data_IF_113016832105
#
_entry.id   IF_113016832105
#
_cell.length_a   1.000
_cell.length_b   1.000
_cell.length_c   1.000
_cell.angle_alpha   90.00
_cell.angle_beta   90.00
_cell.angle_gamma   90.00
#
_symmetry.space_group_name_H-M   'P 1'
#
loop_
_entity.id
_entity.type
_entity.pdbx_description
1 polymer ?
#
# COMPACT_ATOMS: atom_id res chain seq x y z
N UNK A 1 -33.69 -30.00 23.92
CA UNK A 1 -32.12 -30.44 23.14
C UNK A 1 -31.99 -29.34 22.57
N UNK A 2 -30.66 -28.57 22.86
CA UNK A 2 -30.17 -27.38 22.68
C UNK A 2 -28.35 -27.96 21.96
N UNK A 3 -28.78 -27.92 20.87
CA UNK A 3 -27.22 -27.95 19.67
C UNK A 3 -25.97 -26.97 20.27
N UNK A 4 -25.33 -26.93 20.68
CA UNK A 4 -24.08 -26.37 21.30
C UNK A 4 -23.33 -26.05 19.58
N UNK A 5 -23.26 -24.87 19.13
CA UNK A 5 -22.19 -24.57 17.93
C UNK A 5 -20.80 -24.61 18.08
N UNK A 6 -19.61 -25.46 17.25
CA UNK A 6 -18.46 -25.74 17.19
C UNK A 6 -17.74 -24.16 17.31
N UNK A 7 -16.69 -23.78 17.91
CA UNK A 7 -16.01 -22.81 18.12
C UNK A 7 -15.84 -22.54 16.87
N UNK A 8 -14.76 -21.88 16.52
CA UNK A 8 -14.48 -20.99 15.48
C UNK A 8 -13.02 -21.51 15.13
N UNK A 9 -12.43 -22.11 14.11
CA UNK A 9 -10.96 -22.52 13.96
C UNK A 9 -10.29 -21.45 14.08
N UNK A 10 -8.96 -21.48 14.46
CA UNK A 10 -8.17 -20.32 15.45
C UNK A 10 -7.33 -20.46 13.76
N UNK A 11 -7.27 -18.80 13.15
CA UNK A 11 -6.61 -18.56 12.23
C UNK A 11 -5.44 -18.55 12.40
N UNK A 12 -4.65 -19.71 11.53
CA UNK A 12 -3.20 -19.76 11.76
C UNK A 12 -2.62 -18.30 11.42
N UNK A 13 -1.78 -17.75 12.19
CA UNK A 13 -0.84 -16.65 11.97
C UNK A 13 0.43 -17.05 11.12
N UNK A 14 0.82 -16.86 10.47
CA UNK A 14 2.07 -17.21 10.26
C UNK A 14 3.03 -16.59 10.47
N UNK A 15 4.26 -17.25 11.14
CA UNK A 15 5.32 -16.80 11.38
C UNK A 15 5.31 -15.64 10.71
N UNK A 16 5.99 -14.41 11.55
CA UNK A 16 7.28 -13.59 11.02
C UNK A 16 8.75 -14.13 10.62
N UNK A 17 8.75 -13.94 9.28
CA UNK A 17 10.36 -14.57 9.05
C UNK A 17 11.20 -14.09 9.79
N UNK A 18 11.99 -15.22 10.75
CA UNK A 18 12.94 -14.84 11.78
C UNK A 18 13.88 -14.27 10.98
N UNK A 19 14.31 -12.98 12.05
CA UNK A 19 15.46 -12.12 11.14
C UNK A 19 16.98 -13.13 11.63
N UNK A 20 17.23 -13.60 10.85
CA UNK A 20 18.77 -13.82 11.65
C UNK A 20 19.60 -13.26 12.04
N UNK A 21 20.70 -14.03 12.58
CA UNK A 21 21.39 -13.25 13.69
C UNK A 21 21.70 -12.28 12.61
N UNK A 22 21.95 -10.83 13.29
CA UNK A 22 22.74 -10.13 12.78
C UNK A 22 24.15 -10.50 14.02
N UNK A 23 25.63 -10.64 12.80
CA UNK A 23 26.50 -10.40 13.98
C UNK A 23 26.50 -9.30 14.58
N UNK A 24 26.63 -9.05 15.51
CA UNK A 24 26.97 -7.87 16.64
C UNK A 24 28.45 -7.49 16.28
N UNK A 25 28.62 -6.37 15.75
CA UNK A 25 30.22 -5.81 15.81
C UNK A 25 30.79 -6.15 17.14
N UNK A 26 32.36 -6.29 17.14
CA UNK A 26 32.73 -5.93 18.10
C UNK A 26 33.23 -4.50 18.66
N UNK A 27 32.44 -4.34 20.05
CA UNK A 27 32.51 -2.93 20.16
C UNK A 27 31.30 -2.09 20.13
N UNK A 28 31.19 -1.28 20.60
CA UNK A 28 29.79 -0.01 20.00
C UNK A 28 29.36 0.28 19.01
N UNK A 29 28.38 0.35 18.61
CA UNK A 29 28.10 0.98 17.20
C UNK A 29 26.47 1.32 17.59
N UNK A 30 26.70 1.88 16.16
CA UNK A 30 24.86 2.74 15.64
C UNK A 30 24.37 3.25 14.40
N UNK A 31 23.80 2.57 14.32
CA UNK A 31 22.97 2.59 12.70
C UNK A 31 22.02 3.29 12.46
N UNK A 32 21.52 3.97 11.35
CA UNK A 32 20.54 4.94 11.05
C UNK A 32 20.14 4.73 9.77
N UNK A 33 18.41 4.43 9.83
CA UNK A 33 17.91 3.87 8.20
C UNK A 33 17.06 5.14 7.65
N UNK A 34 16.80 6.01 6.98
CA UNK A 34 16.09 7.05 6.84
C UNK A 34 14.31 5.80 6.37
N UNK A 35 13.30 6.21 7.12
CA UNK A 35 11.70 5.98 6.42
C UNK A 35 11.51 7.24 5.72
N UNK A 36 10.53 6.11 4.63
CA UNK A 36 9.55 7.53 4.08
C UNK A 36 8.93 8.35 4.72
N UNK A 37 9.15 9.26 4.61
CA UNK A 37 7.99 10.61 5.22
C UNK A 37 6.75 10.67 5.07
N UNK A 38 5.65 10.76 6.04
CA UNK A 38 4.29 10.90 5.17
C UNK A 38 4.06 11.81 4.47
N UNK A 39 4.91 12.97 4.70
CA UNK A 39 4.35 14.32 3.40
C UNK A 39 5.61 13.97 2.30
N UNK A 40 4.76 12.87 1.16
CA UNK A 40 5.99 12.81 0.20
C UNK A 40 6.22 13.93 -0.82
N UNK A 41 5.45 15.20 -0.73
CA UNK A 41 5.59 16.33 -1.40
C UNK A 41 4.89 17.51 -0.64
N UNK A 42 5.72 18.65 -0.72
CA UNK A 42 5.19 19.89 -0.06
C UNK A 42 4.46 20.69 -1.67
N UNK A 43 4.00 21.48 -1.36
CA UNK A 43 3.22 22.84 -2.64
C UNK A 43 3.36 24.38 -1.76
N UNK A 44 3.63 24.40 -0.99
CA UNK A 44 4.32 25.66 -0.16
C UNK A 44 4.65 25.88 0.61
N UNK A 45 5.49 27.49 1.46
CA UNK A 45 6.05 27.55 2.57
C UNK A 45 4.48 26.94 3.85
N UNK A 46 5.19 27.20 4.80
CA UNK A 46 4.89 26.49 6.43
C UNK A 46 4.13 25.06 6.27
N UNK A 47 4.14 24.44 5.56
CA UNK A 47 3.85 22.98 5.83
C UNK A 47 5.18 22.32 6.45
N UNK A 48 4.55 21.33 7.44
CA UNK A 48 5.21 20.90 8.59
C UNK A 48 5.48 19.29 7.66
N UNK A 49 6.98 18.78 7.30
CA UNK A 49 7.87 17.44 7.19
C UNK A 49 7.98 16.77 7.99
N UNK A 50 7.53 15.74 8.02
CA UNK A 50 7.86 14.46 9.41
C UNK A 50 8.77 13.95 8.84
N UNK A 51 10.50 14.40 8.88
CA UNK A 51 11.54 13.54 8.39
C UNK A 51 11.21 11.97 9.79
N UNK A 52 11.57 10.57 9.48
CA UNK A 52 11.08 9.58 10.13
C UNK A 52 12.80 8.67 10.11
N UNK A 53 12.99 8.32 11.04
CA UNK A 53 14.10 7.58 10.96
C UNK A 53 14.00 6.77 11.82
N UNK A 54 14.73 4.90 11.64
CA UNK A 54 14.74 3.90 12.48
C UNK A 54 16.25 3.83 12.94
N UNK A 55 16.18 4.11 14.45
CA UNK A 55 17.83 4.14 14.53
C UNK A 55 17.95 2.93 15.41
N UNK A 56 19.10 1.88 15.29
CA UNK A 56 19.48 0.82 15.54
C UNK A 56 20.93 0.49 16.54
N UNK A 57 20.99 0.13 17.87
CA UNK A 57 22.20 -0.23 18.13
C UNK A 57 22.97 -1.51 17.82
N UNK A 58 23.51 -1.21 16.81
CA UNK A 58 24.23 -2.32 15.66
C UNK A 58 25.68 -2.80 16.36
N UNK A 59 26.45 -2.43 18.04
CA UNK A 59 27.01 -2.83 18.71
C UNK A 59 26.60 -3.52 19.76
N UNK A 60 27.59 -3.92 20.48
CA UNK A 60 27.38 -4.88 21.96
C UNK A 60 27.19 -4.49 23.23
N UNK A 61 27.53 -2.98 23.21
CA UNK A 61 27.13 -2.21 24.53
C UNK A 61 25.61 -1.34 24.35
N UNK A 62 25.19 -1.21 25.42
CA UNK A 62 24.01 -0.78 25.90
C UNK A 62 24.06 0.71 25.16
N UNK A 63 23.70 1.86 24.39
CA UNK A 63 23.65 3.03 24.16
C UNK A 63 22.78 3.85 24.94
N UNK A 64 23.22 4.62 25.47
CA UNK A 64 22.21 6.03 26.04
C UNK A 64 22.34 7.38 25.31
N UNK A 65 21.57 8.21 25.85
CA UNK A 65 21.74 9.45 24.99
C UNK A 65 21.14 9.60 23.22
N UNK A 66 20.67 8.61 23.49
CA UNK A 66 20.23 8.06 21.88
C UNK A 66 19.39 9.43 20.81
N UNK A 67 20.44 9.79 19.97
CA UNK A 67 19.80 11.41 19.46
C UNK A 67 19.97 12.14 17.86
N UNK A 68 19.19 12.32 17.46
CA UNK A 68 20.25 12.61 15.63
C UNK A 68 20.57 14.16 15.78
N UNK A 69 21.48 14.11 14.61
CA UNK A 69 22.19 15.56 14.28
C UNK A 69 21.63 16.03 12.61
N UNK A 70 20.88 16.89 12.48
CA UNK A 70 20.06 17.30 11.31
C UNK A 70 21.29 18.29 10.71
N UNK A 71 21.31 18.66 9.30
CA UNK A 71 22.03 19.49 8.74
C UNK A 71 20.83 20.53 8.29
N UNK A 72 19.78 20.21 8.29
CA UNK A 72 18.85 21.83 7.94
C UNK A 72 18.94 22.48 9.51
N UNK A 73 19.21 23.39 9.56
CA UNK A 73 19.24 24.65 10.03
C UNK A 73 17.33 24.74 10.61
N UNK A 74 16.55 24.32 9.85
CA UNK A 74 15.23 24.83 11.03
C UNK A 74 14.79 23.70 11.26
N UNK A 75 15.09 22.40 11.63
CA UNK A 75 14.93 21.53 12.12
C UNK A 75 15.67 21.84 14.02
N UNK A 76 15.04 22.40 15.01
CA UNK A 76 15.18 22.68 16.27
C UNK A 76 14.82 22.01 17.26
N UNK A 77 13.99 20.61 17.11
CA UNK A 77 14.08 19.76 17.84
C UNK A 77 13.46 18.42 17.39
N UNK A 78 14.57 17.51 17.28
CA UNK A 78 14.40 15.81 16.78
C UNK A 78 13.76 15.06 18.08
N UNK A 79 13.05 14.27 18.50
CA UNK A 79 12.61 13.07 19.11
C UNK A 79 13.37 11.90 18.98
N UNK A 80 13.64 11.00 19.79
CA UNK A 80 13.38 9.62 19.43
C UNK A 80 12.44 9.07 20.75
N UNK A 81 11.36 7.41 20.25
CA UNK A 81 10.79 7.43 21.16
C UNK A 81 11.68 6.45 22.54
N UNK A 82 12.57 6.02 22.54
CA UNK A 82 13.80 5.67 23.42
C UNK A 82 14.91 6.32 23.38
N UNK A 83 15.43 6.71 24.15
CA UNK A 83 16.70 7.26 24.73
C UNK A 83 18.09 6.38 24.89
N UNK A 84 17.77 5.25 25.02
CA UNK A 84 18.44 4.52 25.63
C UNK A 84 18.35 2.77 24.79
N UNK A 85 19.46 2.20 24.26
CA UNK A 85 18.86 0.81 23.58
C UNK A 85 20.15 -0.01 23.69
N UNK A 86 19.47 -1.17 24.05
CA UNK A 86 20.23 -2.85 24.53
C UNK A 86 20.94 -2.64 23.48
N UNK A 87 21.38 -3.75 22.70
CA UNK A 87 22.52 -4.52 21.72
C UNK A 87 20.90 -5.09 20.77
N UNK A 88 21.40 -4.59 19.64
CA UNK A 88 20.60 -5.01 18.59
C UNK A 88 18.40 -4.45 18.49
N UNK A 89 18.42 -3.04 19.76
CA UNK A 89 17.33 -2.69 20.18
C UNK A 89 17.13 -1.70 18.94
N UNK A 90 16.52 -1.28 18.46
CA UNK A 90 15.48 -0.41 17.52
C UNK A 90 14.68 1.02 18.42
N UNK A 91 14.80 1.83 17.81
CA UNK A 91 13.85 3.10 18.19
C UNK A 91 13.61 4.20 16.95
N UNK A 92 12.20 4.66 16.81
CA UNK A 92 12.01 5.38 15.94
C UNK A 92 12.13 6.83 16.32
N UNK A 93 12.38 7.97 15.41
CA UNK A 93 12.68 9.05 15.49
C UNK A 93 11.99 9.91 14.68
N UNK A 94 11.72 10.96 15.15
CA UNK A 94 10.96 12.01 14.40
C UNK A 94 11.33 13.68 14.22
N UNK A 95 11.87 14.42 13.05
CA UNK A 95 12.58 15.46 13.09
C UNK A 95 11.27 16.56 12.12
N UNK A 96 10.39 16.88 13.25
CA UNK A 96 10.06 18.15 12.16
C UNK A 96 10.36 19.29 11.59
N UNK A 97 10.56 19.40 10.35
CA UNK A 97 10.57 20.63 9.80
C UNK A 97 9.75 21.51 8.93
N UNK A 98 9.63 23.29 8.92
CA UNK A 98 8.46 23.69 8.74
C UNK A 98 9.19 24.13 7.03
N UNK A 99 8.46 23.45 6.39
CA UNK A 99 9.24 24.41 4.98
C UNK A 99 9.19 26.44 4.44
N UNK A 100 9.85 26.93 3.59
CA UNK A 100 10.24 28.04 3.51
C UNK A 100 9.60 28.18 1.80
N UNK A 101 9.40 29.55 1.68
CA UNK A 101 9.81 30.08 0.67
C UNK A 101 10.90 29.52 -0.80
N UNK A 102 11.84 29.59 0.31
CA UNK A 102 13.81 29.24 -0.48
C UNK A 102 13.48 27.89 -1.16
N UNK A 103 12.46 26.67 0.19
CA UNK A 103 12.66 25.19 -0.50
C UNK A 103 11.44 24.94 -1.15
N UNK A 104 10.67 25.90 -1.65
CA UNK A 104 9.85 25.91 -2.62
C UNK A 104 10.46 26.21 -3.84
N UNK A 105 11.28 27.47 -3.89
CA UNK A 105 11.92 27.63 -5.02
C UNK A 105 13.01 26.65 -5.40
N UNK A 106 13.48 26.24 -3.94
CA UNK A 106 14.89 25.63 -4.76
C UNK A 106 14.44 24.04 -5.05
N UNK A 107 12.92 23.74 -5.35
CA UNK A 107 12.05 22.54 -5.71
C UNK A 107 11.98 21.23 -4.85
N UNK A 108 12.89 21.82 -3.78
CA UNK A 108 12.40 20.53 -2.51
C UNK A 108 13.57 20.86 -1.11
N UNK A 109 13.31 20.08 -0.42
CA UNK A 109 14.04 20.39 0.85
C UNK A 109 14.94 18.60 1.35
N UNK A 110 16.27 18.60 1.52
CA UNK A 110 16.79 17.83 1.37
C UNK A 110 17.56 17.58 3.12
N UNK A 111 17.08 16.37 3.88
CA UNK A 111 18.22 16.80 5.18
C UNK A 111 19.06 15.47 5.33
N UNK A 112 19.91 15.92 5.86
CA UNK A 112 21.11 14.61 6.40
C UNK A 112 21.11 14.57 7.66
N UNK A 113 20.93 12.87 8.09
CA UNK A 113 20.95 13.15 9.29
C UNK A 113 21.62 11.84 10.03
N UNK A 114 22.47 12.22 11.11
CA UNK A 114 23.27 11.24 11.78
C UNK A 114 22.50 10.84 12.94
N UNK A 115 22.52 9.42 13.63
CA UNK A 115 23.00 8.92 14.90
C UNK A 115 23.35 8.67 15.84
N UNK A 116 23.41 9.44 17.26
CA UNK A 116 24.25 9.52 18.26
C UNK A 116 23.95 8.33 18.82
N UNK A 117 24.91 8.03 19.50
CA UNK A 117 24.65 7.60 21.14
C UNK A 117 25.73 7.09 21.94
N UNK A 118 25.39 7.48 23.16
CA UNK A 118 26.70 6.92 23.85
C UNK A 118 27.27 5.86 25.30
N UNK A 119 28.06 5.05 24.69
CA UNK A 119 28.37 3.37 25.17
C UNK A 119 28.75 3.75 27.12
N UNK A 120 28.59 2.87 27.85
CA UNK A 120 28.79 3.19 29.01
C UNK A 120 30.61 3.80 29.12
N UNK A 121 31.68 3.37 28.51
CA UNK A 121 32.94 3.65 28.57
C UNK A 121 33.03 4.06 27.21
N UNK A 122 34.07 5.37 26.81
CA UNK A 122 34.41 5.55 26.27
C UNK A 122 33.83 6.74 25.06
N UNK A 123 33.90 7.58 24.10
CA UNK A 123 33.50 8.54 23.57
C UNK A 123 31.73 8.07 22.74
N UNK A 124 31.33 9.16 22.13
CA UNK A 124 29.85 8.66 22.03
C UNK A 124 29.92 8.42 20.31
N UNK A 125 29.79 7.24 20.28
CA UNK A 125 29.38 6.91 18.39
C UNK A 125 28.55 7.31 17.89
N UNK A 126 29.19 7.65 16.65
CA UNK A 126 27.80 8.04 15.24
C UNK A 126 27.76 7.53 14.51
N UNK A 127 26.49 6.91 14.07
CA UNK A 127 26.11 6.38 12.75
C UNK A 127 27.17 6.89 11.56
N UNK A 128 27.03 6.32 10.39
CA UNK A 128 26.92 7.42 8.91
C UNK A 128 25.55 8.03 8.61
N UNK A 129 25.81 8.95 7.52
CA UNK A 129 24.80 9.76 7.48
C UNK A 129 24.16 9.20 6.72
N UNK A 130 22.63 9.38 6.61
CA UNK A 130 21.62 8.95 6.13
C UNK A 130 20.74 10.28 5.53
N UNK A 131 20.22 10.51 3.87
CA UNK A 131 19.94 11.19 3.58
C UNK A 131 18.17 11.08 2.92
N UNK A 132 17.46 12.34 2.87
CA UNK A 132 16.10 12.10 2.74
C UNK A 132 15.89 13.22 1.97
N UNK A 133 15.14 13.27 1.13
CA UNK A 133 14.55 14.08 -0.10
C UNK A 133 13.10 14.63 -0.14
N UNK A 134 12.45 15.51 -0.13
CA UNK A 134 11.02 15.73 -0.25
C UNK A 134 11.03 16.90 -1.29
N UNK A 135 10.35 16.71 -2.49
CA UNK A 135 10.28 17.75 -3.36
C UNK A 135 9.36 18.31 -2.83
N UNK A 136 9.53 20.10 -4.09
CA UNK A 136 8.66 20.71 -3.81
C UNK A 136 7.41 20.79 -5.22
N UNK A 137 6.06 20.91 -4.82
CA UNK A 137 5.31 21.16 -6.43
C UNK A 137 5.68 22.13 -6.59
N UNK A 138 5.83 22.83 -8.03
CA UNK A 138 6.22 24.22 -8.75
C UNK A 138 5.27 24.63 -9.60
N UNK A 139 4.35 23.67 -10.68
CA UNK A 139 3.42 23.96 -11.12
C UNK A 139 2.16 23.21 -10.98
N UNK A 140 0.99 23.41 -11.40
CA UNK A 140 -0.57 22.86 -11.43
C UNK A 140 -0.06 21.32 -12.44
N UNK A 141 -0.17 20.62 -12.27
CA UNK A 141 -0.30 19.41 -12.44
C UNK A 141 -0.80 18.25 -12.10
N UNK A 142 -1.76 16.99 -13.13
CA UNK A 142 -2.33 16.21 -12.78
C UNK A 142 -1.99 14.54 -13.26
N UNK A 143 -2.46 13.37 -12.47
CA UNK A 143 -2.14 12.54 -13.13
C UNK A 143 -3.24 11.34 -12.70
N UNK A 144 -2.98 10.74 -13.55
CA UNK A 144 -4.60 9.56 -13.85
C UNK A 144 -3.77 8.42 -14.10
N UNK A 145 -4.20 7.48 -12.92
CA UNK A 145 -4.37 6.00 -12.66
C UNK A 145 -5.24 5.31 -13.41
N UNK A 146 -5.82 4.45 -13.86
CA UNK A 146 -6.64 4.05 -14.67
C UNK A 146 -6.62 2.22 -14.06
N UNK A 147 -7.42 1.79 -13.68
CA UNK A 147 -7.65 0.17 -13.22
C UNK A 147 -8.63 -0.34 -13.23
N UNK A 148 -9.19 -1.87 -12.94
CA UNK A 148 -10.12 -2.07 -13.25
C UNK A 148 -10.46 -3.07 -11.50
N UNK A 149 -11.36 -3.18 -10.88
CA UNK A 149 -11.72 -4.07 -9.45
C UNK A 149 -11.47 -5.67 -10.26
N UNK A 150 -12.19 -5.81 -11.48
CA UNK A 150 -12.19 -7.12 -11.89
C UNK A 150 -10.54 -7.58 -12.64
N UNK A 151 -10.09 -8.44 -12.38
CA UNK A 151 -8.81 -9.39 -13.13
C UNK A 151 -8.71 -9.50 -14.59
N UNK A 152 -10.31 -9.96 -14.46
CA UNK A 152 -10.55 -10.77 -15.85
C UNK A 152 -12.01 -10.61 -15.80
N UNK A 153 -12.63 -10.81 -17.00
CA UNK A 153 -14.10 -11.17 -17.68
C UNK A 153 -14.67 -12.30 -17.95
N UNK A 154 -15.75 -13.00 -18.24
CA UNK A 154 -16.16 -14.25 -18.45
C UNK A 154 -16.93 -14.16 -19.83
N UNK A 155 -17.54 -13.50 -19.72
CA UNK A 155 -18.74 -13.52 -20.68
C UNK A 155 -18.98 -12.20 -21.55
N UNK A 156 -20.49 -11.93 -22.09
CA UNK A 156 -21.22 -10.39 -22.89
C UNK A 156 -21.67 -10.60 -21.34
N UNK A 157 -22.46 -9.51 -21.62
CA UNK A 157 -23.28 -8.77 -20.14
C UNK A 157 -22.75 -8.95 -18.64
N UNK A 158 -21.70 -8.72 -18.66
CA UNK A 158 -20.81 -8.96 -17.30
C UNK A 158 -20.47 -7.04 -16.96
N UNK A 159 -20.81 -7.10 -15.51
CA UNK A 159 -20.45 -5.72 -15.25
C UNK A 159 -18.87 -5.51 -14.89
N UNK A 160 -18.10 -4.77 -15.20
CA UNK A 160 -16.69 -4.11 -14.62
C UNK A 160 -16.58 -3.20 -14.69
N UNK A 161 -16.18 -2.71 -13.02
CA UNK A 161 -16.25 -1.16 -12.49
C UNK A 161 -14.53 -0.79 -12.41
N UNK A 162 -14.59 0.01 -13.85
CA UNK A 162 -13.25 0.88 -13.49
C UNK A 162 -13.42 1.59 -12.48
N UNK A 163 -11.94 2.04 -12.09
CA UNK A 163 -11.48 2.78 -10.69
C UNK A 163 -10.49 3.71 -11.88
N UNK A 164 -11.20 5.39 -11.24
CA UNK A 164 -9.81 6.71 -11.86
C UNK A 164 -9.15 6.76 -10.60
N UNK A 165 -7.94 6.89 -10.41
CA UNK A 165 -7.33 7.56 -9.30
C UNK A 165 -6.67 8.93 -9.87
N UNK A 166 -7.34 9.94 -9.33
CA UNK A 166 -6.83 11.26 -10.05
C UNK A 166 -5.59 11.98 -8.70
N UNK A 167 -4.47 12.07 -8.98
CA UNK A 167 -3.64 12.65 -7.98
C UNK A 167 -2.95 14.26 -8.27
N UNK A 168 -3.20 15.00 -8.08
CA UNK A 168 -2.70 16.28 -7.86
C UNK A 168 -1.04 16.57 -7.73
N UNK A 169 -0.51 16.43 -8.83
CA UNK A 169 0.66 16.28 -8.70
C UNK A 169 1.51 17.53 -8.91
N UNK A 170 0.82 18.59 -9.20
CA UNK A 170 0.75 19.86 -8.58
C UNK A 170 1.20 20.96 -7.42
N UNK A 171 0.73 22.06 -7.51
CA UNK A 171 1.01 22.95 -6.47
C UNK A 171 0.03 23.90 -6.14
N UNK A 172 -0.96 23.62 -6.81
CA UNK A 172 -2.57 24.07 -6.54
C UNK A 172 -3.41 23.49 -6.44
N UNK A 173 -4.04 23.89 -5.66
CA UNK A 173 -5.92 22.99 -5.53
C UNK A 173 -6.41 23.13 -6.43
N UNK A 174 -6.80 22.13 -7.58
CA UNK A 174 -7.26 21.74 -8.55
C UNK A 174 -9.22 21.24 -8.56
N UNK A 175 -9.88 22.30 -9.68
CA UNK A 175 -11.59 22.02 -9.46
C UNK A 175 -11.77 21.22 -11.12
N UNK A 176 -12.96 21.44 -11.39
CA UNK A 176 -13.49 20.67 -12.78
C UNK A 176 -12.69 19.44 -12.79
N UNK A 177 -12.27 18.68 -12.16
CA UNK A 177 -11.91 17.38 -12.43
C UNK A 177 -12.60 16.62 -13.09
N UNK A 178 -12.28 16.00 -14.66
CA UNK A 178 -13.31 15.37 -15.51
C UNK A 178 -12.49 14.24 -16.23
N UNK A 179 -12.31 13.49 -15.90
CA UNK A 179 -12.06 11.67 -16.70
C UNK A 179 -12.38 12.00 -17.98
N UNK A 180 -11.78 12.08 -19.10
CA UNK A 180 -11.74 11.54 -20.75
C UNK A 180 -11.84 10.55 -20.81
N UNK A 181 -12.56 9.46 -20.50
CA UNK A 181 -12.93 8.00 -21.17
C UNK A 181 -13.49 8.08 -23.09
N UNK A 182 -12.87 7.83 -24.13
CA UNK A 182 -13.16 7.84 -25.54
C UNK A 182 -14.28 6.56 -25.06
N UNK A 183 -13.98 5.18 -24.69
CA UNK A 183 -14.56 4.02 -24.50
C UNK A 183 -15.93 4.18 -24.80
N UNK A 184 -16.84 3.63 -25.59
CA UNK A 184 -18.29 3.91 -25.68
C UNK A 184 -18.92 3.62 -24.27
N UNK A 185 -19.66 4.34 -24.08
CA UNK A 185 -20.71 3.97 -22.42
C UNK A 185 -19.86 4.06 -21.02
N UNK A 186 -18.91 4.92 -21.02
CA UNK A 186 -17.81 5.53 -20.14
C UNK A 186 -17.77 6.58 -19.74
N UNK A 187 -18.12 7.46 -21.16
CA UNK A 187 -18.55 8.96 -21.03
C UNK A 187 -17.50 9.93 -20.26
N UNK A 188 -17.38 11.12 -20.22
CA UNK A 188 -16.88 12.10 -19.18
C UNK A 188 -17.48 11.88 -17.82
N UNK A 189 -16.39 11.28 -16.47
CA UNK A 189 -16.49 10.99 -15.55
C UNK A 189 -16.10 12.12 -14.61
N UNK A 190 -17.26 12.83 -14.09
CA UNK A 190 -16.91 13.61 -13.32
C UNK A 190 -16.27 13.44 -12.04
N UNK A 191 -15.57 13.61 -11.19
CA UNK A 191 -14.60 12.98 -10.03
C UNK A 191 -15.00 14.09 -8.90
N UNK A 192 -14.18 14.10 -7.81
CA UNK A 192 -14.04 15.07 -6.62
C UNK A 192 -14.10 16.50 -7.22
N UNK A 193 -14.82 17.41 -6.51
CA UNK A 193 -15.02 18.92 -6.43
C UNK A 193 -13.75 19.57 -6.57
N UNK A 194 -12.95 19.39 -5.68
CA UNK A 194 -11.57 20.05 -5.67
C UNK A 194 -10.66 18.93 -5.34
N UNK A 195 -9.17 19.22 -5.23
CA UNK A 195 -8.16 18.31 -5.33
C UNK A 195 -6.89 19.01 -4.56
N UNK A 196 -6.62 18.85 -3.33
CA UNK A 196 -5.80 19.96 -3.11
C UNK A 196 -4.02 19.44 -3.85
N UNK A 197 -2.99 19.69 -3.34
CA UNK A 197 -1.72 19.57 -3.87
C UNK A 197 -1.31 18.06 -2.81
N UNK A 198 -0.62 17.64 -3.40
CA UNK A 198 0.08 15.87 -3.17
C UNK A 198 -1.49 14.85 -2.39
N UNK A 199 -2.56 15.18 -2.75
CA UNK A 199 -4.32 14.03 -2.77
C UNK A 199 -4.69 13.62 -3.76
N UNK A 200 -4.73 12.56 -3.64
CA UNK A 200 -5.81 11.41 -4.37
C UNK A 200 -6.69 11.29 -4.26
N UNK A 201 -7.66 11.39 -5.11
CA UNK A 201 -9.29 11.38 -5.76
C UNK A 201 -9.61 10.33 -6.25
N UNK A 202 -10.62 9.71 -5.86
CA UNK A 202 -11.50 8.43 -6.81
C UNK A 202 -12.54 8.93 -7.18
N UNK A 203 -12.98 8.08 -8.37
CA UNK A 203 -14.06 8.14 -9.29
C UNK A 203 -14.40 7.04 -10.09
N UNK A 204 -15.67 6.50 -10.40
CA UNK A 204 -15.89 5.48 -11.04
C UNK A 204 -16.67 5.05 -11.86
N UNK A 205 -16.70 4.28 -12.98
CA UNK A 205 -17.52 4.20 -14.31
C UNK A 205 -17.52 2.22 -14.33
N UNK A 206 -19.04 2.01 -14.60
CA UNK A 206 -19.44 0.92 -14.37
C UNK A 206 -19.62 0.88 -16.13
N UNK A 207 -19.06 -0.54 -16.89
CA UNK A 207 -18.84 -0.70 -18.31
C UNK A 207 -19.72 -2.11 -18.49
N UNK A 208 -20.89 -2.19 -19.29
CA UNK A 208 -21.47 -3.80 -19.67
C UNK A 208 -20.26 -4.41 -20.76
N UNK A 209 -20.09 -5.52 -20.75
CA UNK A 209 -19.05 -6.17 -21.80
C UNK A 209 -20.55 -6.44 -22.98
N UNK A 210 -19.35 -6.55 -23.79
CA UNK A 210 -20.17 -7.10 -25.32
C UNK A 210 -19.63 -8.18 -25.47
N UNK A 211 -20.77 -8.73 -26.79
CA UNK A 211 -20.45 -9.86 -27.64
C UNK A 211 -18.52 -9.74 -28.59
N UNK A 212 -18.44 -8.28 -28.81
CA UNK A 212 -17.38 -7.90 -29.57
C UNK A 212 -16.01 -8.17 -28.49
N UNK A 213 -16.25 -7.63 -27.05
CA UNK A 213 -15.22 -7.99 -26.36
C UNK A 213 -14.78 -9.23 -25.80
N UNK A 214 -15.68 -10.22 -25.98
CA UNK A 214 -15.43 -11.56 -25.91
C UNK A 214 -15.14 -12.33 -26.85
N UNK A 215 -15.35 -11.76 -28.21
CA UNK A 215 -14.62 -12.38 -29.60
C UNK A 215 -12.87 -11.14 -29.61
N UNK A 216 -12.99 -10.42 -29.28
CA UNK A 216 -11.50 -9.62 -29.11
C UNK A 216 -10.67 -10.39 -27.95
N UNK A 217 -11.10 -11.39 -27.13
CA UNK A 217 -10.29 -11.92 -26.12
C UNK A 217 -9.77 -11.18 -25.16
N UNK A 218 -9.84 -9.71 -24.86
CA UNK A 218 -9.62 -8.52 -23.90
C UNK A 218 -10.55 -7.19 -24.11
N UNK A 219 -10.36 -6.64 -22.97
CA UNK A 219 -11.05 -4.92 -23.07
C UNK A 219 -9.40 -4.29 -23.05
N UNK A 220 -9.07 -3.10 -23.76
CA UNK A 220 -8.18 -2.43 -23.72
C UNK A 220 -8.92 -0.85 -23.73
N UNK A 221 -8.11 -0.21 -22.65
CA UNK A 221 -9.63 1.17 -22.55
C UNK A 221 -8.18 1.76 -21.88
N UNK A 222 -8.46 3.29 -22.81
CA UNK A 222 -7.16 4.39 -22.03
C UNK A 222 -8.06 5.78 -22.07
N UNK A 223 -7.73 6.41 -21.03
CA UNK A 223 -8.52 7.58 -20.53
C UNK A 223 -7.49 8.42 -19.69
N UNK A 224 -8.08 9.68 -20.66
CA UNK A 224 -7.57 10.76 -19.43
C UNK A 224 -7.92 11.69 -18.66
N UNK A 225 -7.21 13.03 -17.74
CA UNK A 225 -8.30 13.45 -16.93
C UNK A 225 -7.89 14.78 -17.11
N UNK A 226 -8.80 15.80 -17.06
CA UNK A 226 -8.51 16.84 -17.26
C UNK A 226 -8.88 17.99 -15.95
N UNK A 227 -8.24 18.90 -15.25
CA UNK A 227 -8.59 19.82 -14.10
C UNK A 227 -8.12 21.11 -14.12
N UNK A 228 -8.78 22.08 -13.84
CA UNK A 228 -9.09 23.40 -13.94
C UNK A 228 -8.02 23.97 -12.41
N UNK A 229 -6.63 24.91 -12.42
CA UNK A 229 -6.35 25.38 -11.28
C UNK A 229 -6.92 27.02 -10.84
N UNK A 230 -6.46 27.38 -9.91
CA UNK A 230 -7.18 28.41 -10.16
C UNK A 230 -6.62 29.61 -10.59
N UNK A 231 -5.40 29.53 -11.03
CA UNK A 231 -4.94 30.40 -11.98
C UNK A 231 -3.94 29.92 -13.09
N UNK A 232 -3.77 30.01 -14.47
CA UNK A 232 -3.74 29.42 -15.61
C UNK A 232 -4.46 28.77 -16.39
N UNK A 233 -4.20 28.37 -17.61
CA UNK A 233 -4.79 26.81 -18.62
C UNK A 233 -5.13 26.00 -17.35
N UNK A 234 -6.46 25.19 -18.04
CA UNK A 234 -6.86 23.69 -17.74
C UNK A 234 -5.36 23.24 -17.60
N UNK A 235 -5.21 21.97 -16.98
CA UNK A 235 -4.23 20.88 -17.33
C UNK A 235 -4.92 19.36 -17.63
N UNK A 236 -3.86 18.67 -18.51
CA UNK A 236 -4.28 17.72 -18.68
C UNK A 236 -3.01 16.13 -18.36
N UNK A 237 -3.59 15.08 -18.18
CA UNK A 237 -2.49 13.74 -17.78
C UNK A 237 -2.32 13.59 -18.62
N UNK A 238 -1.15 12.83 -18.70
CA UNK A 238 -0.81 11.72 -19.74
C UNK A 238 -1.89 10.50 -19.73
N UNK A 239 -2.05 10.27 -20.68
CA UNK A 239 -3.20 8.63 -20.88
C UNK A 239 -3.06 7.64 -19.58
N UNK A 240 -3.96 6.82 -19.07
CA UNK A 240 -3.60 5.96 -18.49
C UNK A 240 -4.44 4.73 -19.14
N UNK A 241 -4.01 3.36 -19.54
CA UNK A 241 -4.45 2.18 -20.17
C UNK A 241 -4.78 1.10 -18.97
N UNK A 242 -5.79 0.87 -19.20
CA UNK A 242 -6.24 -0.39 -18.45
C UNK A 242 -6.69 -1.66 -19.65
N UNK A 243 -6.08 -2.92 -19.22
CA UNK A 243 -6.15 -4.10 -20.13
C UNK A 243 -7.00 -5.26 -19.20
N UNK A 244 -7.69 -5.74 -19.83
CA UNK A 244 -8.49 -7.33 -19.16
C UNK A 244 -8.63 -7.96 -19.74
N UNK A 245 -7.85 -8.93 -19.59
CA UNK A 245 -8.28 -10.42 -20.54
C UNK A 245 -9.23 -11.15 -20.36
N UNK A 246 -10.10 -11.89 -21.11
CA UNK A 246 -10.91 -12.83 -20.87
C UNK A 246 -10.65 -13.96 -20.18
N UNK A 247 -10.78 -14.50 -18.98
CA UNK A 247 -10.68 -15.44 -18.31
C UNK A 247 -10.69 -16.66 -19.30
N UNK A 248 -9.99 -17.62 -19.42
CA UNK A 248 -9.35 -18.87 -20.41
C UNK A 248 -10.15 -19.59 -19.32
N UNK A 249 -11.38 -20.33 -20.54
CA UNK A 249 -12.08 -21.63 -19.57
C UNK A 249 -11.27 -22.77 -18.76
N UNK A 250 -11.84 -22.86 -17.84
CA UNK A 250 -10.96 -24.12 -16.62
C UNK A 250 -11.00 -25.00 -17.61
N UNK A 251 -9.99 -25.30 -18.15
CA UNK A 251 -9.30 -27.16 -17.53
C UNK A 251 -9.94 -27.68 -17.17
N UNK A 252 -11.27 -28.41 -17.26
CA UNK A 252 -11.80 -29.38 -16.33
C UNK A 252 -10.54 -30.62 -17.32
N UNK A 253 -10.13 -31.42 -15.98
CA UNK A 253 -9.37 -32.65 -16.80
C UNK A 253 -10.71 -33.21 -17.05
N UNK A 254 -10.38 -33.99 -18.50
CA UNK A 254 -11.47 -34.81 -19.06
C UNK A 254 -11.78 -35.92 -18.04
N UNK A 255 -11.06 -36.18 -16.90
CA UNK A 255 -11.65 -37.46 -16.44
C UNK A 255 -11.65 -37.42 -14.02
N UNK A 256 -12.81 -37.07 -13.62
CA UNK A 256 -13.03 -37.35 -12.74
C UNK A 256 -14.80 -37.50 -12.78
N UNK A 257 -15.26 -38.79 -13.93
CA UNK A 257 -16.67 -39.16 -13.24
C UNK A 257 -16.52 -39.87 -12.12
N UNK A 258 -17.36 -39.47 -11.25
CA UNK A 258 -17.26 -40.14 -10.03
C UNK A 258 -17.15 -41.43 -10.14
N UNK A 259 -16.72 -42.63 -9.35
CA UNK A 259 -16.64 -44.10 -9.42
C UNK A 259 -18.06 -44.29 -8.92
N UNK A 260 -19.04 -44.81 -9.74
CA UNK A 260 -20.15 -45.48 -8.81
C UNK A 260 -19.33 -46.79 -8.45
N UNK A 261 -19.50 -46.86 -6.43
CA UNK A 261 -19.21 -47.45 -5.92
C UNK A 261 -20.59 -48.35 -5.49
N UNK A 262 -20.59 -49.21 -6.14
CA UNK A 262 -21.78 -50.34 -6.30
C UNK A 262 -21.77 -50.86 -5.09
N UNK A 263 -22.42 -50.53 -3.87
CA UNK A 263 -22.53 -51.41 -2.65
C UNK A 263 -22.97 -52.67 -2.59
N UNK A 264 -21.97 -53.44 -2.33
CA UNK A 264 -21.68 -54.96 -2.14
C UNK A 264 -22.67 -55.15 -1.01
N UNK A 265 -23.93 -55.45 -1.41
CA UNK A 265 -24.98 -56.09 -0.09
C UNK A 265 -24.56 -57.35 0.23
N UNK A 266 -24.04 -57.44 1.64
CA UNK A 266 -23.36 -58.77 2.26
C UNK A 266 -24.94 -59.33 3.16
N UNK A 267 -25.83 -59.76 2.92
CA UNK A 267 -26.81 -60.77 3.36
C UNK A 267 -26.53 -61.52 4.60
N UNK A 268 -26.53 -61.22 5.56
CA UNK A 268 -26.30 -62.14 7.34
C UNK A 268 -27.62 -62.34 7.47
N UNK A 269 -27.77 -63.46 7.56
CA UNK A 269 -29.05 -63.65 8.24
C UNK A 269 -29.20 -63.76 10.00
N UNK A 270 -30.38 -63.39 10.17
CA UNK A 270 -30.44 -63.25 11.80
C UNK A 270 -31.70 -64.58 12.00
N UNK A 271 -31.22 -65.14 12.78
CA UNK A 271 -32.17 -66.27 13.19
C UNK A 271 -33.36 -65.60 14.57
N UNK A 272 -34.97 -66.40 13.74
CA UNK A 272 -35.75 -65.55 14.74
C UNK A 272 -36.47 -66.63 16.15
N UNK A 273 -36.17 -66.10 17.29
CA UNK A 273 -36.42 -66.92 18.29
C UNK A 273 -37.74 -67.04 18.81
N UNK A 274 -38.84 -68.15 17.83
CA UNK A 274 -39.69 -67.79 17.88
C UNK A 274 -40.15 -68.83 19.67
N UNK A 275 -40.91 -67.87 20.29
CA UNK A 275 -41.35 -68.15 21.93
C UNK A 275 -42.81 -68.65 21.82
N UNK A 276 -43.17 -69.84 22.17
CA UNK A 276 -44.59 -70.74 22.59
C UNK A 276 -45.09 -69.93 23.65
N UNK A 277 -46.44 -69.77 23.63
CA UNK A 277 -47.23 -69.31 24.18
C UNK A 277 -48.98 -70.15 24.33
N UNK A 278 -49.24 -71.10 24.43
CA UNK A 278 -49.99 -71.96 24.86
C UNK A 278 -51.15 -70.83 25.99
N UNK A 279 -52.49 -70.85 25.03
CA UNK A 279 -54.32 -70.95 25.64
C UNK A 279 -54.66 -70.86 24.48
#
# INVERSE_FOLDING_TARGET
MGVSAPPPAASSAQPAPAAGPAVAAAGPGIGIAALPPPEQSFASAGIIIHFQYAVTNTGDQTLTGVTLRNSLAGITFAFCEMRTLAPGASTDCVAPYTTTQADVTAGGVTNVATAVGTPPAGPAVLSLPVSVTVPALAAPAVALIKGTLQERFTRAGQSIRYLYGVFNTGNATLTDITVHDPHPGLGPVRCAESLAPGRLGFCFADYTTTQADVAAGKITDTAKVTATPPTGPAVSSLPSTATIPLASPLLVPPNQRPRQVRPRFVFIPVPIPVTWSDR
#
